data_IF_514059521655
#
_entry.id   IF_514059521655
#
_cell.length_a   1.000
_cell.length_b   1.000
_cell.length_c   1.000
_cell.angle_alpha   90.00
_cell.angle_beta   90.00
_cell.angle_gamma   90.00
#
_symmetry.space_group_name_H-M   'P 1'
#
loop_
_entity.id
_entity.type
_entity.pdbx_description
1 polymer ?
#
# COMPACT_ATOMS: atom_id res chain seq x y z
N UNK A 1 7.35 65.55 -18.61
CA UNK A 1 6.53 64.84 -19.35
C UNK A 1 6.77 63.98 -20.56
N UNK A 2 7.74 64.49 -21.40
CA UNK A 2 8.19 63.51 -22.42
C UNK A 2 8.94 62.17 -22.03
N UNK A 3 9.51 62.49 -20.67
CA UNK A 3 10.64 61.02 -20.58
C UNK A 3 9.44 60.06 -19.86
N UNK A 4 8.40 59.84 -19.66
CA UNK A 4 7.80 58.80 -18.90
C UNK A 4 7.11 58.24 -20.04
N UNK A 5 6.49 58.18 -21.61
CA UNK A 5 6.19 58.38 -22.55
C UNK A 5 7.29 57.24 -22.97
N UNK A 6 8.34 57.45 -23.32
CA UNK A 6 9.71 56.74 -23.71
C UNK A 6 9.96 55.40 -22.43
N UNK A 7 9.56 55.34 -21.10
CA UNK A 7 9.77 54.26 -20.21
C UNK A 7 9.34 53.17 -20.01
N UNK A 8 7.78 53.61 -20.43
CA UNK A 8 6.69 52.86 -20.58
C UNK A 8 6.64 52.00 -21.90
N UNK A 9 6.98 52.48 -23.33
CA UNK A 9 7.39 51.67 -24.45
C UNK A 9 8.28 51.16 -24.45
N UNK A 10 9.07 51.17 -23.78
CA UNK A 10 10.22 50.22 -23.71
C UNK A 10 9.84 48.95 -22.74
N UNK A 11 9.31 49.35 -21.98
CA UNK A 11 8.50 48.13 -21.20
C UNK A 11 7.80 46.81 -21.57
N UNK A 12 6.68 47.66 -22.52
CA UNK A 12 5.58 47.12 -23.39
C UNK A 12 6.52 46.16 -24.65
N UNK A 13 7.52 46.73 -24.76
CA UNK A 13 8.51 45.67 -25.97
C UNK A 13 9.41 44.55 -25.34
N UNK A 14 9.74 45.24 -24.17
CA UNK A 14 10.30 43.44 -23.59
C UNK A 14 9.49 42.41 -22.97
N UNK A 15 8.48 42.63 -22.53
CA UNK A 15 7.11 41.60 -22.09
C UNK A 15 6.66 41.29 -22.99
N UNK A 16 6.47 41.50 -24.00
CA UNK A 16 5.58 41.26 -25.78
C UNK A 16 7.16 40.06 -26.42
N UNK A 17 8.34 40.20 -25.77
CA UNK A 17 9.44 39.39 -26.84
C UNK A 17 9.46 38.67 -25.61
N UNK A 18 9.37 38.59 -24.18
CA UNK A 18 9.86 37.27 -23.10
C UNK A 18 8.38 36.47 -23.56
N UNK A 19 7.20 36.79 -23.71
CA UNK A 19 5.82 35.67 -24.20
C UNK A 19 6.40 34.68 -25.34
N UNK A 20 6.59 35.62 -26.18
CA UNK A 20 6.95 34.79 -27.20
C UNK A 20 8.19 33.83 -27.27
N UNK A 21 8.78 33.89 -26.41
CA UNK A 21 9.84 33.01 -26.10
C UNK A 21 9.56 32.02 -25.57
N UNK A 22 8.59 32.33 -24.67
CA UNK A 22 8.04 30.42 -23.95
C UNK A 22 7.12 29.87 -24.73
N UNK A 23 6.42 30.28 -25.79
CA UNK A 23 5.11 29.68 -26.30
C UNK A 23 5.98 29.05 -27.37
N UNK A 24 7.20 29.37 -28.10
CA UNK A 24 7.96 28.80 -28.85
C UNK A 24 8.94 27.17 -28.06
N UNK A 25 9.33 27.39 -26.76
CA UNK A 25 10.11 26.21 -26.08
C UNK A 25 8.77 25.42 -25.57
N UNK A 26 7.83 25.64 -24.95
CA UNK A 26 6.85 24.61 -25.03
C UNK A 26 6.46 23.81 -26.04
N UNK A 27 5.89 24.34 -27.50
CA UNK A 27 5.77 24.17 -28.63
C UNK A 27 6.70 23.03 -28.78
N UNK A 28 7.91 22.84 -28.97
CA UNK A 28 8.99 22.01 -29.29
C UNK A 28 9.42 20.74 -28.62
N UNK A 29 9.00 21.39 -26.80
CA UNK A 29 9.19 19.97 -26.01
C UNK A 29 8.25 18.95 -26.35
N UNK A 30 6.48 19.62 -26.45
CA UNK A 30 5.37 18.76 -26.67
C UNK A 30 5.66 18.20 -27.54
N UNK A 31 6.34 18.65 -29.02
CA UNK A 31 6.45 17.59 -30.02
C UNK A 31 7.66 16.47 -30.08
N UNK A 32 8.78 16.90 -28.93
CA UNK A 32 10.07 15.87 -29.08
C UNK A 32 9.14 14.60 -27.86
N UNK A 33 8.20 14.82 -27.33
CA UNK A 33 7.66 13.86 -26.35
C UNK A 33 6.65 13.18 -26.82
N UNK A 34 5.78 13.34 -27.46
CA UNK A 34 5.20 12.73 -28.75
C UNK A 34 5.68 12.06 -29.59
N UNK A 35 7.21 12.35 -30.41
CA UNK A 35 7.85 11.80 -31.06
C UNK A 35 8.44 10.59 -30.28
N UNK A 36 8.70 10.97 -28.73
CA UNK A 36 9.59 9.49 -28.47
C UNK A 36 8.28 8.52 -28.08
N UNK A 37 7.22 9.05 -27.54
CA UNK A 37 6.07 8.12 -27.47
C UNK A 37 5.77 7.32 -28.72
N UNK A 38 5.55 7.66 -29.92
CA UNK A 38 5.65 6.87 -30.51
C UNK A 38 6.28 5.87 -31.20
N UNK A 39 7.79 6.15 -31.10
CA UNK A 39 8.82 5.36 -31.25
C UNK A 39 8.56 4.14 -30.55
N UNK A 40 8.32 4.47 -28.99
CA UNK A 40 8.60 3.26 -28.07
C UNK A 40 7.22 2.58 -28.16
N UNK A 41 6.06 3.49 -28.41
CA UNK A 41 4.80 1.86 -29.07
C UNK A 41 5.07 1.45 -30.31
N UNK A 42 6.10 1.88 -31.27
CA UNK A 42 6.52 1.04 -32.12
C UNK A 42 7.11 0.03 -31.79
N UNK A 43 8.65 0.36 -30.73
CA UNK A 43 9.44 -1.32 -30.49
C UNK A 43 8.52 -2.00 -29.64
N UNK A 44 7.72 -0.94 -28.35
CA UNK A 44 7.00 -2.38 -27.95
C UNK A 44 5.67 -3.42 -28.71
N UNK A 45 5.14 -2.59 -29.55
CA UNK A 45 4.15 -3.33 -30.65
C UNK A 45 5.12 -4.43 -31.46
N UNK A 46 6.54 -4.46 -32.27
CA UNK A 46 7.26 -5.06 -32.72
C UNK A 46 7.72 -6.24 -31.27
N UNK A 47 8.31 -6.16 -30.58
CA UNK A 47 8.82 -7.35 -29.69
C UNK A 47 7.93 -8.02 -28.93
N UNK A 48 6.29 -7.74 -29.45
CA UNK A 48 5.38 -8.75 -28.68
C UNK A 48 4.91 -9.79 -30.13
N UNK A 49 5.66 -9.58 -31.26
CA UNK A 49 5.18 -10.91 -32.03
C UNK A 49 5.49 -12.32 -31.33
N UNK A 50 4.59 -13.32 -31.11
CA UNK A 50 4.77 -14.62 -30.67
C UNK A 50 5.62 -15.32 -31.08
N UNK A 51 6.79 -16.22 -30.79
CA UNK A 51 7.20 -17.34 -31.29
C UNK A 51 6.14 -18.20 -32.28
N UNK A 52 6.45 -18.67 -33.27
CA UNK A 52 4.96 -19.60 -33.90
C UNK A 52 5.39 -21.12 -33.54
N UNK A 53 4.66 -21.80 -33.07
CA UNK A 53 4.35 -23.38 -32.82
C UNK A 53 5.07 -24.12 -31.86
N UNK A 54 4.00 -24.05 -30.72
CA UNK A 54 4.69 -25.46 -29.36
C UNK A 54 2.90 -26.31 -29.54
N UNK A 55 2.75 -26.87 -30.05
CA UNK A 55 1.76 -28.27 -29.72
C UNK A 55 1.42 -28.61 -28.56
N UNK A 56 0.51 -28.30 -27.72
CA UNK A 56 -0.30 -28.87 -26.04
C UNK A 56 -0.03 -30.27 -26.48
N UNK A 57 0.70 -31.31 -25.39
CA UNK A 57 0.03 -32.67 -26.14
C UNK A 57 -0.69 -32.73 -25.05
N UNK A 58 -2.30 -33.40 -25.72
CA UNK A 58 -3.24 -34.04 -24.87
C UNK A 58 -3.46 -34.67 -23.73
N UNK A 59 -3.68 -34.92 -22.41
CA UNK A 59 -3.54 -34.97 -21.44
C UNK A 59 -4.98 -36.28 -21.25
N UNK A 60 -4.57 -37.14 -21.65
CA UNK A 60 -5.34 -38.50 -21.56
C UNK A 60 -6.16 -39.25 -20.00
N UNK A 61 -7.32 -38.72 -19.54
CA UNK A 61 -7.69 -38.95 -18.35
C UNK A 61 -7.42 -40.62 -17.77
N UNK A 62 -6.90 -40.60 -16.60
CA UNK A 62 -6.82 -41.82 -16.28
C UNK A 62 -8.28 -42.61 -15.34
N UNK A 63 -8.53 -43.54 -15.91
CA UNK A 63 -10.05 -44.31 -15.26
C UNK A 63 -9.27 -45.05 -14.27
N UNK A 64 -10.63 -44.96 -13.26
CA UNK A 64 -10.99 -45.83 -12.45
C UNK A 64 -9.92 -46.69 -10.96
N UNK A 65 -10.68 -46.33 -9.97
CA UNK A 65 -10.08 -47.21 -8.65
C UNK A 65 -10.51 -48.44 -8.10
N UNK A 66 -10.08 -49.31 -7.87
CA UNK A 66 -9.53 -49.05 -6.25
C UNK A 66 -8.24 -50.20 -5.66
N UNK A 67 -7.71 -50.04 -4.43
CA UNK A 67 -7.50 -51.08 -3.52
C UNK A 67 -6.93 -50.42 -2.27
N UNK A 68 -7.80 -50.76 -0.92
CA UNK A 68 -7.25 -50.43 0.54
C UNK A 68 -6.05 -51.38 0.77
N UNK A 69 -5.42 -50.65 1.61
CA UNK A 69 -3.78 -50.99 2.32
C UNK A 69 -2.88 -50.69 2.98
N UNK A 70 -3.30 -50.40 4.44
CA UNK A 70 -2.12 -50.69 5.21
C UNK A 70 -1.11 -48.95 5.67
N UNK A 71 -1.80 -48.64 6.79
CA UNK A 71 -0.80 -47.70 7.10
C UNK A 71 0.88 -48.46 7.89
N UNK A 72 1.69 -47.51 7.65
CA UNK A 72 3.22 -47.84 8.46
C UNK A 72 3.59 -46.18 9.12
N UNK A 73 3.24 -46.87 10.52
CA UNK A 73 4.73 -46.27 11.85
C UNK A 73 5.08 -45.01 11.11
N UNK A 74 5.23 -44.17 12.16
CA UNK A 74 6.28 -43.06 12.36
C UNK A 74 7.41 -43.55 12.72
N UNK A 75 8.34 -42.89 11.82
CA UNK A 75 9.94 -42.60 13.14
C UNK A 75 10.10 -41.17 13.01
N UNK A 76 10.57 -40.90 14.57
CA UNK A 76 11.92 -39.90 14.75
C UNK A 76 11.94 -38.84 14.25
N UNK A 77 11.38 -37.66 15.44
CA UNK A 77 11.68 -36.40 15.74
C UNK A 77 13.34 -36.58 15.64
N UNK A 78 14.21 -35.45 14.69
CA UNK A 78 15.26 -34.89 15.23
C UNK A 78 15.05 -33.11 15.91
N UNK A 79 15.29 -33.02 17.38
CA UNK A 79 15.66 -32.35 17.70
C UNK A 79 16.65 -31.10 17.10
N UNK A 80 16.63 -29.97 17.12
CA UNK A 80 17.64 -28.91 16.47
C UNK A 80 16.90 -27.76 17.32
N UNK A 81 17.58 -27.40 17.98
CA UNK A 81 17.34 -26.36 18.40
C UNK A 81 18.21 -25.13 18.13
N UNK A 82 17.17 -24.02 17.59
CA UNK A 82 17.76 -22.80 17.35
C UNK A 82 18.35 -21.57 18.37
N UNK A 83 18.74 -21.19 18.80
CA UNK A 83 19.36 -19.80 19.72
C UNK A 83 18.16 -19.16 19.39
N UNK A 84 17.41 -18.92 20.80
CA UNK A 84 16.81 -18.49 21.63
C UNK A 84 18.09 -16.89 21.49
N UNK A 85 17.52 -15.68 20.27
CA UNK A 85 17.68 -14.18 20.83
C UNK A 85 16.87 -13.70 21.69
N UNK A 86 17.16 -13.66 23.01
CA UNK A 86 16.95 -12.90 23.89
C UNK A 86 17.10 -11.10 23.90
N UNK A 87 15.84 -10.56 23.32
CA UNK A 87 15.45 -9.34 23.51
C UNK A 87 15.05 -9.35 24.98
N UNK A 88 16.03 -8.46 25.49
CA UNK A 88 15.63 -8.12 27.07
C UNK A 88 14.90 -6.70 26.91
N UNK A 89 14.20 -6.34 27.97
CA UNK A 89 13.06 -5.12 28.44
C UNK A 89 14.20 -3.80 28.03
N UNK A 90 13.66 -3.16 27.27
CA UNK A 90 14.12 -1.70 27.19
C UNK A 90 14.44 -1.11 28.34
N UNK A 91 15.47 -0.04 28.49
CA UNK A 91 15.43 0.53 30.55
C UNK A 91 14.25 1.80 29.87
N UNK A 92 13.94 2.28 31.15
CA UNK A 92 12.96 3.13 30.94
C UNK A 92 14.07 4.53 30.71
N UNK A 93 13.39 5.20 29.91
CA UNK A 93 14.46 5.83 29.33
C UNK A 93 14.22 7.69 29.87
N UNK A 94 14.95 8.13 30.35
CA UNK A 94 14.73 9.34 30.69
C UNK A 94 14.26 10.72 29.64
N UNK A 95 13.70 11.50 30.27
CA UNK A 95 13.42 12.54 29.81
C UNK A 95 14.29 13.43 29.04
N UNK A 96 13.70 13.44 27.94
CA UNK A 96 14.44 14.45 26.87
C UNK A 96 14.33 14.36 25.60
N UNK A 97 13.30 14.04 25.15
CA UNK A 97 12.02 14.36 24.12
C UNK A 97 10.93 15.43 24.16
N UNK A 98 11.47 16.55 24.17
CA UNK A 98 10.31 16.88 23.82
C UNK A 98 10.66 18.45 22.69
N UNK A 99 12.11 18.10 21.83
CA UNK A 99 11.82 18.84 20.47
C UNK A 99 11.52 17.96 19.35
N UNK A 100 11.86 16.68 19.41
CA UNK A 100 11.43 15.67 18.53
C UNK A 100 9.99 15.49 17.88
N UNK A 101 8.96 15.78 18.91
CA UNK A 101 7.34 14.96 19.35
C UNK A 101 6.56 16.22 18.28
N UNK A 102 7.18 17.18 17.67
CA UNK A 102 6.30 18.66 17.22
C UNK A 102 6.38 17.26 15.15
N UNK A 103 7.72 16.80 14.87
CA UNK A 103 7.35 16.13 13.87
C UNK A 103 6.62 14.98 13.09
N UNK A 104 6.02 14.35 14.51
CA UNK A 104 5.08 12.91 14.04
C UNK A 104 3.68 13.41 13.92
N UNK A 105 3.58 14.25 14.90
CA UNK A 105 2.14 14.70 14.98
C UNK A 105 1.28 14.53 13.68
N UNK A 106 -0.02 14.39 13.55
CA UNK A 106 -0.66 14.47 12.57
C UNK A 106 -1.33 15.51 12.73
N UNK A 107 -1.12 16.16 11.12
CA UNK A 107 -1.53 17.49 11.07
C UNK A 107 -3.44 18.02 10.54
N UNK A 108 -3.60 19.00 10.39
CA UNK A 108 -4.83 19.40 9.36
C UNK A 108 -4.82 18.90 8.35
N UNK A 109 -3.44 19.72 7.85
CA UNK A 109 -2.69 19.39 6.27
C UNK A 109 -2.73 17.95 6.07
N UNK A 110 -2.17 17.01 7.02
CA UNK A 110 -1.95 16.05 6.57
C UNK A 110 -3.54 15.22 6.66
N UNK A 111 -4.17 15.43 6.81
CA UNK A 111 -6.05 15.10 7.00
C UNK A 111 -6.75 15.46 5.59
N UNK A 112 -6.51 16.76 5.60
CA UNK A 112 -6.98 17.27 4.67
C UNK A 112 -6.40 16.91 3.12
N UNK A 113 -5.12 16.26 3.06
CA UNK A 113 -4.43 15.89 2.26
C UNK A 113 -4.92 14.22 2.05
N UNK A 114 -4.93 13.30 2.74
CA UNK A 114 -5.34 12.12 2.97
C UNK A 114 -6.77 12.06 2.12
N UNK A 115 -7.61 13.11 2.19
CA UNK A 115 -9.41 13.26 2.20
C UNK A 115 -8.76 13.73 0.52
N UNK A 116 -7.91 14.28 -0.12
CA UNK A 116 -7.93 14.50 -1.77
C UNK A 116 -7.52 13.30 -2.13
N UNK A 117 -6.75 11.89 -1.69
CA UNK A 117 -7.05 10.41 -1.87
C UNK A 117 -7.67 9.60 -2.36
N UNK A 118 -9.09 10.31 -1.73
CA UNK A 118 -10.57 9.54 -1.95
C UNK A 118 -10.51 7.65 -1.77
N UNK A 119 -9.81 7.82 -0.33
CA UNK A 119 -9.43 6.35 0.14
C UNK A 119 -10.07 5.30 -0.15
N UNK A 120 -10.42 4.15 -0.85
CA UNK A 120 -10.88 2.81 -1.12
C UNK A 120 -11.40 2.63 0.19
N UNK A 121 -12.51 1.90 0.76
CA UNK A 121 -12.51 0.74 1.67
C UNK A 121 -11.98 -0.45 1.45
N UNK A 122 -10.83 -0.94 1.87
CA UNK A 122 -10.17 -2.03 1.64
C UNK A 122 -10.40 -3.69 1.54
N UNK A 123 -11.89 -3.71 1.78
CA UNK A 123 -12.56 -4.78 1.98
C UNK A 123 -13.61 -5.35 0.39
N UNK A 124 -13.42 -5.89 -0.19
CA UNK A 124 -14.35 -5.97 -1.39
C UNK A 124 -15.78 -6.33 -1.09
N UNK A 125 -17.13 -5.54 -1.77
CA UNK A 125 -18.10 -5.55 -1.53
C UNK A 125 -18.42 -5.26 -0.03
N UNK A 126 -17.74 -4.58 0.76
CA UNK A 126 -17.91 -3.78 1.90
C UNK A 126 -18.19 -2.13 1.85
N UNK A 127 -19.52 -1.88 2.23
CA UNK A 127 -20.01 -0.52 2.10
C UNK A 127 -19.47 0.48 3.30
N UNK A 128 -19.63 1.76 3.54
CA UNK A 128 -19.36 2.68 4.72
C UNK A 128 -20.02 2.59 5.66
N UNK A 129 -21.55 2.22 5.37
CA UNK A 129 -22.68 1.74 6.56
C UNK A 129 -22.18 0.53 7.09
N UNK A 130 -21.39 -0.39 6.85
CA UNK A 130 -20.83 -1.51 7.43
C UNK A 130 -19.76 -1.03 8.02
N UNK A 131 -19.28 -0.05 8.28
CA UNK A 131 -17.90 0.31 8.98
C UNK A 131 -18.26 0.47 10.46
N UNK A 132 -17.39 0.35 11.51
CA UNK A 132 -17.56 0.69 13.10
C UNK A 132 -16.59 1.27 13.53
N UNK A 133 -16.25 2.15 13.87
CA UNK A 133 -15.20 3.24 14.29
C UNK A 133 -14.82 2.05 15.53
N UNK A 134 -13.46 1.45 15.42
CA UNK A 134 -13.11 1.01 15.95
C UNK A 134 -11.72 1.04 16.66
N UNK A 135 -11.23 2.66 16.69
CA UNK A 135 -9.97 3.00 16.37
C UNK A 135 -9.73 3.15 18.05
N UNK A 136 -10.55 3.73 19.03
CA UNK A 136 -10.70 3.93 20.13
C UNK A 136 -10.60 2.61 21.11
N UNK A 137 -10.85 1.34 20.26
CA UNK A 137 -11.62 0.54 21.32
C UNK A 137 -10.47 -0.19 21.99
N UNK A 138 -10.51 -0.18 22.93
CA UNK A 138 -9.60 -1.05 24.30
C UNK A 138 -9.21 -2.20 23.89
N UNK A 139 -8.09 -2.79 24.31
CA UNK A 139 -7.30 -3.62 23.66
C UNK A 139 -6.55 -4.76 24.84
N UNK A 140 -6.36 -6.13 24.92
CA UNK A 140 -5.19 -6.08 26.32
C UNK A 140 -4.34 -5.64 26.73
N UNK A 141 -4.29 -5.84 27.68
CA UNK A 141 -3.45 -4.91 28.87
C UNK A 141 -3.09 -3.20 28.47
N UNK A 142 -4.37 -2.89 28.51
CA UNK A 142 -4.68 -1.68 28.25
C UNK A 142 -4.03 -0.94 26.68
N UNK A 143 -3.97 -1.44 25.62
CA UNK A 143 -3.61 -0.90 24.58
C UNK A 143 -4.79 -0.41 24.18
N UNK A 144 -4.61 0.64 23.36
CA UNK A 144 -5.86 1.04 22.06
C UNK A 144 -5.98 0.27 20.91
N UNK A 145 -6.62 -0.17 20.23
CA UNK A 145 -6.66 -0.49 19.05
C UNK A 145 -5.96 0.46 18.09
N UNK A 146 -6.12 1.17 17.48
CA UNK A 146 -5.39 2.77 17.16
C UNK A 146 -5.47 1.82 14.80
N UNK A 147 -6.75 1.39 14.42
CA UNK A 147 -7.02 0.53 13.63
C UNK A 147 -8.70 0.70 13.81
N UNK A 148 -8.80 0.24 12.09
CA UNK A 148 -10.32 -0.41 11.85
C UNK A 148 -10.32 -1.58 11.60
N UNK A 149 -11.26 -2.33 12.68
CA UNK A 149 -11.79 -3.79 12.23
C UNK A 149 -12.94 -4.20 11.08
N UNK A 150 -12.63 -4.06 10.20
CA UNK A 150 -13.38 -4.08 9.18
C UNK A 150 -13.82 -6.33 8.96
N UNK A 151 -15.28 -6.28 9.32
CA UNK A 151 -15.49 -7.65 9.30
C UNK A 151 -16.07 -8.13 7.84
N UNK A 152 -16.02 -9.13 7.24
CA UNK A 152 -15.70 -9.83 6.35
C UNK A 152 -15.52 -11.47 6.06
N UNK A 153 -16.50 -12.23 5.34
CA UNK A 153 -16.49 -14.05 5.85
C UNK A 153 -14.98 -13.62 4.87
N UNK A 154 -14.06 -15.36 5.32
CA UNK A 154 -12.59 -15.81 5.03
C UNK A 154 -12.71 -15.93 3.42
N UNK A 155 -11.39 -15.23 3.33
CA UNK A 155 -11.41 -15.19 1.70
C UNK A 155 -11.64 -14.33 0.79
N UNK A 156 -12.61 -12.98 1.40
CA UNK A 156 -12.64 -11.95 0.84
C UNK A 156 -11.59 -11.42 0.21
N UNK A 157 -11.79 -10.57 -0.61
CA UNK A 157 -10.82 -9.45 -1.67
C UNK A 157 -10.65 -8.48 -0.78
N UNK A 158 -9.03 -8.74 -0.44
CA UNK A 158 -8.43 -6.92 0.19
C UNK A 158 -7.53 -6.39 -0.93
N UNK A 159 -8.61 -5.14 -0.88
CA UNK A 159 -7.78 -4.38 -2.04
C UNK A 159 -6.82 -3.10 -1.37
N UNK A 160 -6.09 -2.83 -2.72
CA UNK A 160 -5.50 -1.62 -2.14
C UNK A 160 -6.21 -0.24 -1.74
N UNK A 161 -6.53 0.58 -0.61
CA UNK A 161 -6.77 1.53 -0.44
C UNK A 161 -6.19 2.68 -1.18
N UNK A 162 -5.13 2.62 -1.74
CA UNK A 162 -4.24 3.97 -1.99
C UNK A 162 -3.26 3.27 -3.04
N UNK A 163 -2.91 3.83 -3.87
CA UNK A 163 -1.71 3.29 -4.64
C UNK A 163 0.01 3.29 -3.88
N UNK A 164 1.05 2.73 -4.22
CA UNK A 164 1.50 2.67 -3.35
C UNK A 164 3.22 1.48 -3.22
N UNK A 165 4.09 1.47 -2.49
CA UNK A 165 4.72 0.44 -2.29
C UNK A 165 5.19 -0.77 -1.84
N UNK A 166 4.38 -1.81 -2.02
CA UNK A 166 4.37 -3.16 -0.82
C UNK A 166 5.45 -3.02 -0.22
N UNK A 167 5.35 -3.66 0.98
CA UNK A 167 6.18 -4.50 2.16
C UNK A 167 5.19 -5.78 2.93
N UNK A 168 5.77 -6.82 2.92
CA UNK A 168 4.70 -7.91 3.34
C UNK A 168 6.15 -8.34 4.63
N UNK A 169 4.75 -8.48 5.29
CA UNK A 169 6.10 -8.66 6.72
C UNK A 169 4.75 -9.87 7.27
N UNK A 170 5.13 -10.83 8.52
CA UNK A 170 4.80 -11.81 9.38
C UNK A 170 4.92 -11.32 10.45
N UNK A 171 4.13 -11.51 11.50
CA UNK A 171 4.24 -11.77 13.35
C UNK A 171 3.29 -12.27 13.93
N UNK A 172 3.51 -12.80 14.64
CA UNK A 172 2.89 -13.92 15.74
C UNK A 172 1.11 -12.77 16.38
N UNK A 173 1.31 -11.40 16.35
CA UNK A 173 0.26 -10.75 16.45
C UNK A 173 -0.55 -10.38 14.99
N UNK A 174 0.33 -9.79 14.13
CA UNK A 174 -0.82 -9.54 12.97
C UNK A 174 -0.86 -10.75 12.09
N UNK A 175 -0.22 -11.50 12.21
CA UNK A 175 -0.25 -12.98 11.00
C UNK A 175 0.58 -12.27 9.84
N UNK A 176 -0.09 -12.42 8.62
CA UNK A 176 0.19 -12.27 7.50
C UNK A 176 -0.09 -10.89 7.70
N UNK A 177 0.81 -9.39 7.27
CA UNK A 177 0.29 -8.67 6.86
C UNK A 177 1.22 -7.73 5.41
N UNK A 178 0.52 -6.77 5.13
CA UNK A 178 0.65 -6.10 4.23
C UNK A 178 0.77 -4.35 4.44
N UNK A 179 2.50 -3.95 4.47
CA UNK A 179 2.30 -2.45 4.42
C UNK A 179 2.49 -1.59 3.35
N UNK A 180 1.47 -0.74 2.75
CA UNK A 180 1.71 -0.08 1.53
C UNK A 180 1.75 1.67 1.66
N UNK A 181 3.64 1.83 1.57
CA UNK A 181 3.72 2.96 1.76
C UNK A 181 3.35 3.96 0.32
N UNK A 182 2.25 5.18 0.53
CA UNK A 182 1.98 5.78 -0.69
C UNK A 182 3.70 6.42 -1.66
N UNK A 183 2.77 7.24 -2.60
CA UNK A 183 3.94 7.62 -3.34
C UNK A 183 4.49 8.69 -2.77
N UNK A 184 3.65 9.72 -1.76
CA UNK A 184 4.55 10.32 -0.81
C UNK A 184 5.80 10.09 -0.27
N UNK A 185 5.61 8.71 0.45
CA UNK A 185 6.44 8.32 1.35
C UNK A 185 5.86 8.72 2.87
N UNK A 186 4.98 9.38 2.47
CA UNK A 186 4.69 10.26 3.83
C UNK A 186 3.63 9.25 5.31
N UNK A 187 2.50 8.23 4.36
CA UNK A 187 1.12 7.72 4.54
C UNK A 187 1.94 6.38 4.54
N UNK A 188 1.42 4.97 5.68
CA UNK A 188 1.22 4.06 5.08
C UNK A 188 0.11 3.29 5.85
N UNK A 189 -0.58 2.40 4.87
CA UNK A 189 -1.88 1.96 5.10
C UNK A 189 -1.12 0.36 5.68
N UNK A 190 -2.22 0.04 6.88
CA UNK A 190 -1.61 -1.32 7.14
C UNK A 190 -2.74 -2.23 7.19
N UNK A 191 -2.49 -3.75 6.40
CA UNK A 191 -3.13 -4.58 6.15
C UNK A 191 -2.81 -6.40 6.80
N UNK A 192 -3.59 -6.47 8.12
CA UNK A 192 -3.29 -7.25 9.01
C UNK A 192 -4.10 -8.61 8.82
N UNK A 193 -3.92 -9.31 9.56
CA UNK A 193 -4.84 -10.68 9.79
C UNK A 193 -4.88 -11.51 8.30
N UNK A 194 -4.30 -11.25 7.14
CA UNK A 194 -4.32 -11.82 6.13
C UNK A 194 -4.60 -13.50 5.82
N UNK A 195 -5.80 -13.92 4.99
CA UNK A 195 -5.44 -15.63 4.67
C UNK A 195 -4.23 -15.74 4.39
N UNK A 196 -4.05 -15.32 3.35
CA UNK A 196 -2.98 -15.10 2.15
C UNK A 196 -2.84 -14.37 1.31
N UNK A 197 -2.00 -13.13 0.73
CA UNK A 197 -1.59 -12.46 -0.25
C UNK A 197 -2.16 -13.18 -1.61
N UNK A 198 -2.28 -11.91 -2.53
CA UNK A 198 -2.68 -12.03 -3.65
C UNK A 198 -1.48 -13.04 -4.50
N UNK A 199 -1.99 -13.64 -5.59
CA UNK A 199 -1.15 -13.92 -6.56
C UNK A 199 -0.33 -12.93 -6.85
N UNK A 200 1.09 -13.30 -7.10
CA UNK A 200 1.77 -12.58 -7.80
C UNK A 200 2.71 -11.20 -7.44
N UNK A 201 1.98 -10.72 -5.87
CA UNK A 201 1.94 -10.09 -4.92
C UNK A 201 3.70 -10.16 -4.51
N UNK A 202 4.72 -9.31 -4.62
CA UNK A 202 5.96 -9.64 -4.05
C UNK A 202 6.68 -8.14 -3.23
N UNK A 203 6.80 -8.33 -2.32
CA UNK A 203 7.88 -7.05 -1.46
C UNK A 203 8.64 -6.30 -2.39
N UNK A 204 8.84 -4.87 -2.67
CA UNK A 204 8.75 -3.66 -3.05
C UNK A 204 7.73 -3.50 -4.35
N UNK A 205 6.59 -4.59 -4.53
CA UNK A 205 6.32 -4.07 -5.82
C UNK A 205 5.52 -2.68 -5.63
N UNK A 206 5.15 -2.28 -6.59
CA UNK A 206 4.58 -0.75 -6.60
C UNK A 206 2.58 -1.60 -7.25
N UNK A 207 2.04 -1.12 -6.26
CA UNK A 207 0.50 -1.51 -6.62
C UNK A 207 -0.51 -0.27 -6.68
N UNK A 208 -1.28 -0.33 -7.75
CA UNK A 208 -2.32 0.66 -7.85
C UNK A 208 -3.33 0.41 -6.67
N UNK A 209 -4.25 2.12 -6.71
CA UNK A 209 -5.58 1.97 -5.86
C UNK A 209 -6.27 0.98 -6.69
N UNK A 210 -7.11 0.53 -5.77
CA UNK A 210 -7.90 -1.08 -5.77
C UNK A 210 -7.85 -2.50 -6.52
N UNK A 211 -6.37 -2.31 -7.07
CA UNK A 211 -5.65 -3.76 -6.94
C UNK A 211 -6.11 -4.80 -5.68
N UNK A 212 -6.01 -6.16 -6.39
CA UNK A 212 -6.34 -6.74 -4.86
C UNK A 212 -4.69 -7.41 -4.64
N UNK A 213 -4.32 -7.02 -3.30
CA UNK A 213 -3.43 -7.59 -2.57
C UNK A 213 -3.43 -8.94 -1.35
N UNK A 214 -4.62 -8.97 -0.96
CA UNK A 214 -4.66 -10.34 -0.25
C UNK A 214 -6.05 -10.88 -0.22
N UNK A 215 -6.01 -11.29 0.67
CA UNK A 215 -7.64 -11.70 0.98
C UNK A 215 -7.80 -11.79 3.03
N UNK A 216 -8.97 -11.70 3.26
CA UNK A 216 -9.44 -11.30 4.54
C UNK A 216 -9.31 -13.05 5.32
N UNK A 217 -8.59 -12.87 6.50
CA UNK A 217 -8.51 -14.49 7.20
C UNK A 217 -8.60 -14.09 8.52
N UNK A 218 -7.88 -14.95 9.58
CA UNK A 218 -7.78 -14.70 10.77
C UNK A 218 -6.28 -15.22 11.68
N UNK A 219 -5.73 -14.78 10.56
CA UNK A 219 -4.20 -15.52 11.18
C UNK A 219 -3.46 -14.59 12.03
N UNK A 220 -2.57 -14.63 12.72
CA UNK A 220 -2.04 -14.11 13.74
C UNK A 220 -3.04 -14.26 15.10
N UNK A 221 -3.01 -13.31 16.12
CA UNK A 221 -4.03 -13.12 17.15
C UNK A 221 -5.49 -12.56 16.99
N UNK A 222 -5.52 -13.05 15.41
CA UNK A 222 -7.21 -12.49 15.38
C UNK A 222 -7.91 -13.06 16.35
N UNK A 223 -7.86 -14.77 16.74
CA UNK A 223 -8.79 -15.49 16.54
C UNK A 223 -9.60 -16.29 16.03
N UNK A 224 -9.04 -17.50 15.90
CA UNK A 224 -9.63 -18.71 15.11
C UNK A 224 -10.98 -18.35 14.79
N UNK A 225 -11.52 -18.18 13.59
CA UNK A 225 -12.77 -17.87 13.12
C UNK A 225 -13.20 -16.88 12.83
N UNK A 226 -12.27 -15.95 13.85
CA UNK A 226 -12.61 -14.52 14.02
C UNK A 226 -12.41 -13.34 12.44
N UNK A 227 -12.67 -13.55 11.69
CA UNK A 227 -12.44 -13.15 10.30
C UNK A 227 -12.70 -11.63 9.86
N UNK A 228 -11.56 -10.88 9.55
CA UNK A 228 -11.54 -9.41 9.44
C UNK A 228 -10.66 -9.27 8.29
N UNK A 229 -10.52 -8.20 8.71
CA UNK A 229 -9.33 -7.42 7.83
C UNK A 229 -9.00 -6.49 9.10
N UNK A 230 -7.58 -6.29 10.05
CA UNK A 230 -7.32 -5.21 10.41
C UNK A 230 -6.63 -4.32 9.66
N UNK A 231 -7.39 -2.86 9.39
CA UNK A 231 -6.82 -2.25 8.97
C UNK A 231 -6.38 -0.78 9.11
N UNK A 232 -5.33 -0.47 9.30
CA UNK A 232 -4.67 0.67 10.06
C UNK A 232 -4.03 2.08 8.75
N UNK A 233 -4.66 3.10 9.10
CA UNK A 233 -3.43 4.85 8.45
C UNK A 233 -2.72 4.95 9.63
N UNK A 234 -1.08 5.34 9.27
CA UNK A 234 -0.44 6.24 10.16
C UNK A 234 0.98 7.04 9.31
N UNK A 235 1.08 8.14 9.86
CA UNK A 235 1.86 9.33 9.27
C UNK A 235 2.89 8.30 9.60
N UNK A 236 3.83 8.37 8.15
CA UNK A 236 5.03 7.72 8.44
C UNK A 236 6.20 8.20 9.69
N UNK A 237 7.48 7.95 10.73
CA UNK A 237 7.97 8.86 11.27
C UNK A 237 9.03 9.58 10.33
N UNK A 238 9.81 8.87 9.74
CA UNK A 238 9.88 9.71 8.27
C UNK A 238 9.80 8.91 6.86
N UNK A 239 10.20 9.76 5.57
CA UNK A 239 9.76 9.56 4.55
C UNK A 239 9.91 8.10 3.87
N UNK A 240 9.57 7.13 3.46
CA UNK A 240 9.69 6.40 3.14
C UNK A 240 10.10 4.81 4.60
N UNK A 241 10.08 5.34 5.70
CA UNK A 241 10.09 4.43 6.45
C UNK A 241 8.16 3.43 6.64
N UNK A 242 8.13 2.72 6.94
CA UNK A 242 6.60 1.73 6.92
C UNK A 242 6.24 1.37 7.83
N UNK A 243 7.05 1.65 9.27
CA UNK A 243 6.67 1.13 10.42
C UNK A 243 6.97 2.24 11.63
N UNK A 244 6.41 2.03 13.16
CA UNK A 244 6.75 3.33 14.18
C UNK A 244 6.25 4.23 13.82
N UNK A 245 5.12 4.76 12.97
CA UNK A 245 4.13 6.28 12.63
C UNK A 245 2.77 6.39 13.65
N UNK A 246 3.11 7.60 13.17
CA UNK A 246 1.25 8.14 14.27
C UNK A 246 0.38 7.39 13.75
N UNK A 247 -0.41 7.01 14.37
CA UNK A 247 -1.62 5.86 13.78
C UNK A 247 -2.52 7.62 13.75
N UNK A 248 -3.92 7.08 12.37
CA UNK A 248 -4.60 7.91 11.74
C UNK A 248 -5.38 7.21 12.03
N UNK A 249 -7.09 7.61 12.75
CA UNK A 249 -8.15 6.68 12.19
C UNK A 249 -9.02 7.13 10.98
N UNK A 250 -8.82 5.77 10.35
CA UNK A 250 -9.69 5.49 9.15
C UNK A 250 -10.83 5.73 8.69
N UNK A 251 -11.65 5.34 9.99
CA UNK A 251 -13.05 5.61 10.09
C UNK A 251 -13.37 7.09 9.06
N UNK A 252 -13.30 8.38 9.52
CA UNK A 252 -13.66 9.44 9.18
C UNK A 252 -13.16 9.86 7.41
N UNK A 253 -12.03 8.65 7.15
CA UNK A 253 -11.28 8.68 5.56
C UNK A 253 -12.31 7.96 4.63
N UNK A 254 -12.86 6.92 5.13
CA UNK A 254 -13.15 6.03 3.80
C UNK A 254 -14.83 6.46 4.41
N UNK A 255 -15.53 6.90 5.11
CA UNK A 255 -17.15 6.79 5.48
C UNK A 255 -17.42 8.59 5.04
N UNK A 256 -16.52 9.33 5.05
CA UNK A 256 -17.10 10.92 4.30
C UNK A 256 -16.31 10.92 3.04
N UNK A 257 -17.81 10.97 2.52
CA UNK A 257 -17.40 11.59 0.29
C UNK A 257 -18.23 12.73 0.31
#
# INVERSE_FOLDING_TARGET
MIGDIEKARKTSKNSQAIGFREEAYTGRIVLVIMSLCVVFSLVVFNNLKAPPGTSIPERRAPSSEPAIGAAPKTPGKPSRSAPKSEIGPLPPGDSAVTAASGALAVSEADLAFLRTKRLLIPVEGVTAGELRDTFYDERSEGRIHQALDIMAPQGTAVIATAGGLVRLHTSDRGGLMIYLTDSSGLFVYYYGHLQRYAEGIYDGQSIRRGEVIGYVGDTGNAGAGNYHLHFGIAKAPAPGKWSGGEPINPYPLLTTR
#
